data_IF_987431567521
#
_entry.id   IF_987431567521
#
_cell.length_a   1.000
_cell.length_b   1.000
_cell.length_c   1.000
_cell.angle_alpha   90.00
_cell.angle_beta   90.00
_cell.angle_gamma   90.00
#
_symmetry.space_group_name_H-M   'P 1'
#
loop_
_entity.id
_entity.type
_entity.pdbx_description
1 polymer ?
#
# COMPACT_ATOMS: atom_id res chain seq x y z
N UNK A 1 -12.10 5.34 26.04
CA UNK A 1 -12.37 5.25 24.56
C UNK A 1 -13.41 4.70 24.63
N UNK A 2 -14.79 5.21 24.38
CA UNK A 2 -15.74 4.55 24.17
C UNK A 2 -16.07 3.31 23.03
N UNK A 3 -15.92 2.00 23.48
CA UNK A 3 -16.37 1.07 22.17
C UNK A 3 -17.62 0.99 21.44
N UNK A 4 -17.55 2.07 20.78
CA UNK A 4 -18.53 2.31 19.39
C UNK A 4 -18.21 0.83 18.63
N UNK A 5 -19.59 -0.09 18.81
CA UNK A 5 -19.84 -1.44 17.91
C UNK A 5 -19.94 -1.06 16.66
N UNK A 6 -19.03 -0.28 16.02
CA UNK A 6 -19.21 -0.39 14.51
C UNK A 6 -19.06 -1.04 13.54
N UNK A 7 -19.22 -1.51 13.08
CA UNK A 7 -18.93 -2.64 11.33
C UNK A 7 -17.81 -1.72 11.19
N UNK A 8 -16.83 -2.64 10.23
CA UNK A 8 -15.49 -1.77 9.59
C UNK A 8 -15.91 -0.92 8.51
N UNK A 9 -16.86 -1.21 7.89
CA UNK A 9 -17.66 -0.44 6.51
C UNK A 9 -17.80 1.17 7.09
N UNK A 10 -18.52 1.18 8.66
CA UNK A 10 -19.14 2.81 8.84
C UNK A 10 -17.96 3.01 9.72
N UNK A 11 -17.04 2.39 10.26
CA UNK A 11 -15.57 2.97 10.76
C UNK A 11 -14.76 3.41 9.81
N UNK A 12 -14.31 2.83 8.83
CA UNK A 12 -13.92 3.57 7.52
C UNK A 12 -14.77 4.94 7.08
N UNK A 13 -15.66 4.47 6.60
CA UNK A 13 -16.50 5.73 6.14
C UNK A 13 -16.37 7.31 6.56
N UNK A 14 -16.74 7.28 8.03
CA UNK A 14 -17.11 7.95 9.02
C UNK A 14 -15.29 8.68 9.56
N UNK A 15 -14.52 7.73 9.54
CA UNK A 15 -12.94 8.36 10.45
C UNK A 15 -12.13 8.46 9.10
N UNK A 16 -12.32 7.39 7.96
CA UNK A 16 -11.12 7.54 6.81
C UNK A 16 -10.99 8.97 6.11
N UNK A 17 -11.92 9.46 6.04
CA UNK A 17 -11.64 10.99 5.67
C UNK A 17 -11.24 12.34 6.38
N UNK A 18 -11.52 11.72 7.92
CA UNK A 18 -11.44 13.11 8.67
C UNK A 18 -9.65 13.02 9.18
N UNK A 19 -8.84 13.96 9.52
CA UNK A 19 -7.75 14.25 9.49
C UNK A 19 -6.98 13.99 10.99
N UNK A 20 -8.12 14.31 11.30
CA UNK A 20 -7.49 13.88 13.09
C UNK A 20 -7.84 12.97 13.32
N UNK A 21 -8.62 12.20 13.02
CA UNK A 21 -9.18 10.62 13.19
C UNK A 21 -7.16 9.95 13.17
N UNK A 22 -7.57 8.53 14.44
CA UNK A 22 -6.56 7.88 14.43
C UNK A 22 -6.27 6.71 13.24
N UNK A 23 -7.48 6.20 12.51
CA UNK A 23 -7.75 5.44 11.29
C UNK A 23 -6.93 6.25 10.23
N UNK A 24 -7.02 7.68 9.73
CA UNK A 24 -6.45 8.09 9.15
C UNK A 24 -4.95 8.81 9.26
N UNK A 25 -4.47 8.45 10.53
CA UNK A 25 -3.26 8.79 10.79
C UNK A 25 -2.21 7.33 11.01
N UNK A 26 -2.65 6.82 10.82
CA UNK A 26 -1.89 5.50 11.03
C UNK A 26 -2.28 4.82 9.32
N UNK A 27 -2.89 4.95 8.58
CA UNK A 27 -3.00 4.71 7.34
C UNK A 27 -1.89 5.79 6.56
N UNK A 28 -1.71 6.99 7.00
CA UNK A 28 -0.46 7.96 6.39
C UNK A 28 0.72 7.05 6.94
N UNK A 29 1.04 6.49 7.73
CA UNK A 29 2.13 6.05 7.87
C UNK A 29 2.59 4.66 8.10
N UNK A 30 1.37 4.19 7.28
CA UNK A 30 1.44 2.50 6.58
C UNK A 30 2.31 2.74 5.05
N UNK A 31 1.43 3.84 4.23
CA UNK A 31 1.35 4.26 3.36
C UNK A 31 2.83 4.89 2.90
N UNK A 32 3.75 5.82 4.22
CA UNK A 32 4.79 6.26 4.20
C UNK A 32 5.82 4.97 3.98
N UNK A 33 5.75 3.29 5.04
CA UNK A 33 6.21 2.53 4.95
C UNK A 33 6.40 1.91 3.84
N UNK A 34 5.49 1.56 2.79
CA UNK A 34 4.99 0.94 1.91
C UNK A 34 5.86 1.84 0.64
N UNK A 35 5.63 3.46 0.61
CA UNK A 35 6.73 3.79 -0.17
C UNK A 35 7.72 3.87 -0.21
N UNK A 36 8.50 3.70 1.11
CA UNK A 36 9.69 3.45 1.26
C UNK A 36 10.20 2.00 1.13
N UNK A 37 9.56 0.89 1.28
CA UNK A 37 9.81 -1.11 0.64
C UNK A 37 9.44 -0.73 -0.73
N UNK A 38 8.70 0.19 -1.66
CA UNK A 38 8.96 0.04 -2.82
C UNK A 38 10.25 0.87 -3.66
N UNK A 39 10.89 2.48 -2.61
CA UNK A 39 11.37 3.46 -3.14
C UNK A 39 10.85 4.29 -4.16
N UNK A 40 9.19 4.82 -3.53
CA UNK A 40 8.74 5.54 -4.54
C UNK A 40 8.68 6.38 -3.63
N UNK A 41 8.59 7.75 -4.44
CA UNK A 41 8.52 9.37 -3.75
C UNK A 41 6.49 9.08 -3.90
N UNK A 42 5.81 10.05 -2.97
CA UNK A 42 4.83 10.51 -2.66
C UNK A 42 4.64 11.48 -3.77
N UNK A 43 5.80 12.64 -4.69
CA UNK A 43 5.29 13.23 -5.65
C UNK A 43 5.12 12.50 -6.60
N UNK A 44 5.74 11.09 -6.68
CA UNK A 44 5.40 10.18 -8.19
C UNK A 44 4.14 10.18 -8.65
N UNK A 45 3.99 9.61 -9.99
CA UNK A 45 3.01 9.37 -10.41
C UNK A 45 2.77 7.68 -9.96
N UNK A 46 2.36 7.39 -8.75
CA UNK A 46 2.09 6.23 -8.46
C UNK A 46 1.44 5.35 -8.95
N UNK A 47 0.35 5.41 -10.00
CA UNK A 47 -0.12 4.71 -11.06
C UNK A 47 0.77 4.47 -11.80
N UNK A 48 1.43 5.39 -12.90
CA UNK A 48 2.45 5.02 -13.45
C UNK A 48 3.75 3.81 -13.27
N UNK A 49 4.19 4.63 -12.10
CA UNK A 49 5.42 3.33 -11.10
C UNK A 49 4.86 1.92 -10.76
N UNK A 50 3.74 1.62 -10.80
CA UNK A 50 2.88 0.48 -10.44
C UNK A 50 2.37 -0.32 -11.89
N UNK A 51 2.10 0.42 -12.69
CA UNK A 51 2.14 0.12 -13.81
C UNK A 51 3.61 -0.80 -14.84
N UNK A 52 4.67 0.16 -14.33
CA UNK A 52 6.09 -0.15 -14.94
C UNK A 52 6.52 -1.63 -14.30
N UNK A 53 6.42 -1.48 -12.80
CA UNK A 53 6.46 -2.87 -12.25
C UNK A 53 5.87 -3.74 -13.02
N UNK A 54 4.32 -3.63 -13.00
CA UNK A 54 4.16 -4.90 -13.52
C UNK A 54 4.05 -5.07 -14.32
N UNK A 55 4.30 -4.31 -15.72
CA UNK A 55 4.99 -4.81 -16.76
C UNK A 55 6.22 -5.38 -16.99
N UNK A 56 7.17 -5.21 -16.22
CA UNK A 56 8.54 -5.70 -15.74
C UNK A 56 8.74 -6.90 -15.27
N UNK A 57 7.44 -7.29 -14.38
CA UNK A 57 7.48 -8.24 -13.83
C UNK A 57 6.31 -9.48 -14.72
N UNK A 58 5.33 -8.91 -15.32
CA UNK A 58 4.56 -9.55 -16.25
C UNK A 58 6.18 -10.62 -17.33
N UNK A 59 7.23 -9.78 -17.99
CA UNK A 59 7.79 -10.01 -18.68
C UNK A 59 8.95 -10.89 -17.98
N UNK A 60 9.44 -11.07 -16.87
CA UNK A 60 10.28 -11.83 -16.01
C UNK A 60 8.99 -13.34 -15.98
N UNK A 61 7.94 -12.99 -15.73
CA UNK A 61 6.80 -14.33 -15.71
C UNK A 61 7.15 -14.75 -17.11
N UNK A 62 6.89 -14.39 -18.04
CA UNK A 62 6.95 -15.24 -19.58
C UNK A 62 8.06 -15.48 -20.25
N UNK A 63 9.35 -14.89 -19.72
CA UNK A 63 10.67 -15.55 -19.16
C UNK A 63 10.77 -17.21 -18.47
N UNK A 64 9.63 -17.63 -17.62
CA UNK A 64 9.99 -18.37 -16.49
C UNK A 64 10.49 -17.93 -15.18
N UNK A 65 10.79 -16.71 -15.26
CA UNK A 65 11.53 -16.14 -13.68
C UNK A 65 10.76 -16.20 -12.62
N UNK A 66 10.86 -16.77 -11.30
CA UNK A 66 9.94 -16.73 -10.67
C UNK A 66 10.03 -15.16 -10.19
N UNK A 67 8.68 -15.17 -9.87
CA UNK A 67 8.20 -13.51 -9.42
C UNK A 67 8.06 -13.30 -7.68
N UNK A 68 9.14 -13.22 -7.23
CA UNK A 68 9.29 -12.85 -5.98
C UNK A 68 9.16 -11.50 -5.41
N UNK A 69 8.08 -11.44 -4.35
CA UNK A 69 8.03 -10.20 -3.71
C UNK A 69 8.88 -9.53 -3.07
N UNK A 70 9.31 -8.24 -2.95
CA UNK A 70 10.39 -7.60 -1.91
C UNK A 70 10.23 -7.55 -0.67
N UNK A 71 9.44 -8.77 0.40
CA UNK A 71 9.56 -9.33 1.58
C UNK A 71 9.62 -10.44 1.62
N UNK A 72 9.78 -11.55 0.30
CA UNK A 72 10.19 -12.88 0.31
C UNK A 72 11.45 -12.72 0.90
N UNK A 73 12.03 -14.36 2.14
CA UNK A 73 12.88 -14.34 2.23
C UNK A 73 13.81 -14.64 1.00
N UNK A 74 14.98 -14.29 1.34
CA UNK A 74 16.37 -14.04 -0.19
C UNK A 74 16.77 -16.16 -0.01
N UNK A 75 16.14 -16.63 -1.04
CA UNK A 75 17.10 -18.07 -0.85
C UNK A 75 18.66 -18.27 -0.98
#
# INVERSE_FOLDING_TARGET
MEKKQWGITKLYNEYFHEPTSQLFKLHAKLDQLVLQAYGFNPDDDLLEKLLTLNLELAEKEKRGEAIVGCWAPTQ
#
